data_IF_662668208329
#
_entry.id   IF_662668208329
#
_cell.length_a   1.000
_cell.length_b   1.000
_cell.length_c   1.000
_cell.angle_alpha   90.00
_cell.angle_beta   90.00
_cell.angle_gamma   90.00
#
_symmetry.space_group_name_H-M   'P 1'
#
loop_
_entity.id
_entity.type
_entity.pdbx_description
1 polymer ?
#
# COMPACT_ATOMS: atom_id res chain seq x y z
N UNK A 1 -67.09 58.23 30.84
CA UNK A 1 -67.70 56.71 30.60
C UNK A 1 -68.41 56.80 29.48
N UNK A 2 -68.20 55.89 28.69
CA UNK A 2 -69.37 55.74 27.14
C UNK A 2 -68.27 56.01 25.48
N UNK A 3 -68.57 55.41 25.18
CA UNK A 3 -69.46 53.85 24.59
C UNK A 3 -68.56 53.49 23.28
N UNK A 4 -68.73 52.41 23.07
CA UNK A 4 -68.99 51.64 21.50
C UNK A 4 -69.26 52.91 19.95
N UNK A 5 -68.56 53.09 19.05
CA UNK A 5 -68.91 53.00 17.77
C UNK A 5 -67.96 53.36 16.96
N UNK A 6 -67.13 52.14 16.17
CA UNK A 6 -66.02 52.82 15.10
C UNK A 6 -66.71 52.14 13.94
N UNK A 7 -67.15 51.27 13.99
CA UNK A 7 -67.19 50.05 12.96
C UNK A 7 -68.93 50.60 12.23
N UNK A 8 -69.57 51.22 12.33
CA UNK A 8 -70.87 51.97 11.04
C UNK A 8 -70.81 53.81 11.61
N UNK A 9 -69.89 54.13 10.49
CA UNK A 9 -70.04 55.30 9.96
C UNK A 9 -69.14 55.00 8.37
N UNK A 10 -69.49 54.20 7.69
CA UNK A 10 -69.67 53.77 6.37
C UNK A 10 -70.75 55.31 6.09
N UNK A 11 -70.66 55.60 4.92
CA UNK A 11 -71.54 56.38 4.00
C UNK A 11 -72.48 57.32 3.93
N UNK A 12 -72.12 58.36 4.92
CA UNK A 12 -72.54 59.84 4.93
C UNK A 12 -72.02 60.65 5.40
N UNK A 13 -70.66 60.51 4.66
CA UNK A 13 -70.04 62.53 5.38
C UNK A 13 -68.55 62.59 4.25
N UNK A 14 -68.89 62.14 3.18
CA UNK A 14 -68.18 63.29 1.61
C UNK A 14 -69.45 62.67 0.58
N UNK A 15 -70.80 62.88 1.11
CA UNK A 15 -71.58 63.75 0.20
C UNK A 15 -71.84 65.28 0.64
N UNK A 16 -72.22 65.91 -0.31
CA UNK A 16 -72.20 67.23 -0.07
C UNK A 16 -70.84 67.66 0.38
N UNK A 17 -69.92 68.03 -0.19
CA UNK A 17 -68.98 69.87 -0.68
C UNK A 17 -68.99 69.62 -1.84
N UNK A 18 -69.16 70.20 -2.53
CA UNK A 18 -68.95 70.72 -4.19
C UNK A 18 -69.08 69.85 -5.60
N UNK A 19 -70.05 69.77 -5.86
CA UNK A 19 -69.89 69.65 -7.16
C UNK A 19 -69.35 71.14 -7.84
N UNK A 20 -68.56 71.03 -8.63
CA UNK A 20 -67.67 71.96 -9.56
C UNK A 20 -68.70 71.72 -10.93
N UNK A 21 -69.13 73.13 -11.03
CA UNK A 21 -69.48 72.77 -12.14
C UNK A 21 -68.87 72.52 -13.53
N UNK A 22 -69.99 72.11 -14.34
CA UNK A 22 -69.30 71.74 -16.22
C UNK A 22 -68.38 73.52 -16.31
N UNK A 23 -68.74 74.38 -15.93
CA UNK A 23 -68.54 75.97 -16.27
C UNK A 23 -66.86 75.80 -16.01
N UNK A 24 -66.47 75.62 -14.50
CA UNK A 24 -65.74 75.85 -13.57
C UNK A 24 -64.31 74.33 -14.02
N UNK A 25 -64.89 73.76 -14.94
CA UNK A 25 -63.58 72.84 -15.16
C UNK A 25 -63.56 73.53 -16.91
N UNK A 26 -64.03 74.11 -17.91
CA UNK A 26 -63.63 74.50 -18.89
C UNK A 26 -62.71 75.56 -19.06
N UNK A 27 -63.32 76.54 -17.91
CA UNK A 27 -62.31 77.88 -17.65
C UNK A 27 -60.85 77.34 -17.27
N UNK A 28 -60.30 76.36 -16.99
CA UNK A 28 -58.92 75.70 -15.89
C UNK A 28 -58.21 75.19 -17.25
N UNK A 29 -59.57 74.64 -18.84
CA UNK A 29 -58.44 73.69 -19.40
C UNK A 29 -57.98 74.72 -20.76
N UNK A 30 -58.55 75.83 -21.09
CA UNK A 30 -57.89 76.78 -21.78
C UNK A 30 -56.71 77.58 -21.50
N UNK A 31 -56.13 77.75 -20.29
CA UNK A 31 -54.84 78.83 -20.23
C UNK A 31 -53.78 78.09 -19.53
N UNK A 32 -52.63 77.78 -20.46
CA UNK A 32 -51.98 77.79 -19.62
C UNK A 32 -50.57 76.15 -20.06
N UNK A 33 -50.07 76.74 -21.55
CA UNK A 33 -48.92 76.31 -21.48
C UNK A 33 -47.91 76.15 -21.20
N UNK A 34 -47.50 75.06 -20.10
CA UNK A 34 -46.36 75.39 -19.06
C UNK A 34 -46.19 73.47 -19.39
N UNK A 35 -44.14 74.18 -20.02
CA UNK A 35 -43.59 72.74 -19.46
C UNK A 35 -43.49 71.88 -18.49
N UNK A 36 -44.26 70.43 -18.70
CA UNK A 36 -43.60 69.58 -17.84
C UNK A 36 -42.22 69.27 -17.65
N UNK A 37 -41.08 69.20 -17.23
CA UNK A 37 -39.85 68.42 -16.66
C UNK A 37 -40.17 67.20 -17.14
N UNK A 38 -40.07 67.01 -18.64
CA UNK A 38 -39.79 65.78 -18.96
C UNK A 38 -38.78 65.10 -18.27
N UNK A 39 -39.07 63.82 -16.98
CA UNK A 39 -38.31 63.51 -16.42
C UNK A 39 -38.08 61.95 -17.86
N UNK A 40 -36.89 62.72 -18.33
CA UNK A 40 -36.08 61.77 -18.76
C UNK A 40 -35.62 60.72 -17.91
N UNK A 41 -35.90 59.81 -17.89
CA UNK A 41 -35.03 58.32 -17.23
C UNK A 41 -33.53 58.31 -18.32
N UNK A 42 -33.17 58.94 -17.17
CA UNK A 42 -31.64 59.25 -17.12
C UNK A 42 -31.77 57.71 -18.02
N UNK A 43 -31.48 57.05 -18.96
CA UNK A 43 -30.62 55.78 -19.42
C UNK A 43 -29.32 55.83 -19.14
N UNK A 44 -29.13 55.79 -18.13
CA UNK A 44 -27.78 55.17 -17.83
C UNK A 44 -27.62 54.24 -18.11
N UNK A 45 -26.72 54.21 -18.56
CA UNK A 45 -26.24 53.06 -20.12
C UNK A 45 -25.77 52.01 -18.76
N UNK A 46 -26.44 51.25 -18.43
CA UNK A 46 -25.56 49.54 -17.78
C UNK A 46 -24.68 49.00 -18.81
N UNK A 47 -24.35 50.06 -20.01
CA UNK A 47 -23.21 49.49 -20.88
C UNK A 47 -21.78 48.72 -20.68
N UNK A 48 -21.71 48.87 -19.07
CA UNK A 48 -20.56 47.87 -18.42
C UNK A 48 -21.03 46.56 -18.09
N UNK A 49 -22.49 46.40 -17.03
CA UNK A 49 -22.81 45.59 -16.63
C UNK A 49 -23.38 44.16 -17.18
N UNK A 50 -23.55 44.49 -18.45
CA UNK A 50 -24.18 42.97 -19.47
C UNK A 50 -22.91 42.44 -19.95
N UNK A 51 -21.44 43.60 -20.36
CA UNK A 51 -19.91 42.97 -20.62
C UNK A 51 -19.77 41.94 -20.08
N UNK A 52 -19.29 42.59 -18.32
CA UNK A 52 -18.89 42.05 -16.96
C UNK A 52 -19.56 40.56 -16.79
N UNK A 53 -21.22 40.78 -16.68
CA UNK A 53 -22.19 39.40 -16.51
C UNK A 53 -21.88 38.50 -17.08
N UNK A 54 -21.72 38.76 -18.63
CA UNK A 54 -21.18 37.82 -19.99
C UNK A 54 -19.80 37.10 -19.28
N UNK A 55 -18.99 37.82 -19.27
CA UNK A 55 -17.41 37.69 -19.00
C UNK A 55 -17.07 36.74 -17.96
N UNK A 56 -18.02 36.68 -16.76
CA UNK A 56 -18.20 36.25 -15.57
C UNK A 56 -18.98 34.60 -15.88
N UNK A 57 -19.85 34.70 -16.41
CA UNK A 57 -20.76 33.79 -16.71
C UNK A 57 -20.05 32.94 -17.92
N UNK A 58 -19.37 32.90 -18.86
CA UNK A 58 -18.11 32.10 -19.57
C UNK A 58 -16.96 31.91 -19.02
N UNK A 59 -17.07 33.08 -17.84
CA UNK A 59 -15.71 31.92 -16.93
C UNK A 59 -16.30 30.43 -15.99
N UNK A 60 -17.17 31.05 -15.59
CA UNK A 60 -17.98 30.24 -14.77
C UNK A 60 -18.20 28.88 -15.20
N UNK A 61 -18.66 29.15 -17.10
CA UNK A 61 -19.25 27.94 -17.71
C UNK A 61 -17.70 27.53 -17.83
N UNK A 62 -16.95 27.43 -17.81
CA UNK A 62 -15.08 27.21 -18.19
C UNK A 62 -14.91 26.25 -16.91
N UNK A 63 -14.56 27.34 -15.87
CA UNK A 63 -14.72 26.81 -14.08
C UNK A 63 -15.85 25.70 -13.66
N UNK A 64 -16.80 25.38 -14.11
CA UNK A 64 -17.54 24.40 -13.41
C UNK A 64 -17.40 23.02 -14.19
N UNK A 65 -16.89 23.04 -15.49
CA UNK A 65 -17.01 21.82 -16.12
C UNK A 65 -15.12 21.37 -15.62
N UNK A 66 -14.52 22.29 -15.64
CA UNK A 66 -13.15 21.58 -14.99
C UNK A 66 -13.00 21.69 -13.66
N UNK A 67 -13.95 22.21 -12.70
CA UNK A 67 -13.74 22.42 -10.93
C UNK A 67 -14.28 20.77 -11.18
N UNK A 68 -15.15 20.42 -12.10
CA UNK A 68 -15.99 18.61 -11.83
C UNK A 68 -14.81 18.11 -12.20
N UNK A 69 -14.39 17.81 -13.52
CA UNK A 69 -13.30 16.76 -13.85
C UNK A 69 -12.68 16.90 -12.88
N UNK A 70 -11.54 17.90 -12.18
CA UNK A 70 -11.01 18.02 -10.97
C UNK A 70 -11.18 17.21 -9.77
N UNK A 71 -12.88 17.60 -9.46
CA UNK A 71 -13.26 16.77 -8.60
C UNK A 71 -13.62 15.15 -8.45
N UNK A 72 -13.64 15.04 -9.96
CA UNK A 72 -13.99 13.30 -9.99
C UNK A 72 -13.04 13.04 -9.81
N UNK A 73 -11.81 13.67 -10.91
CA UNK A 73 -10.45 12.73 -11.21
C UNK A 73 -9.61 12.62 -9.65
N UNK A 74 -10.11 13.45 -8.58
CA UNK A 74 -9.55 13.35 -7.43
C UNK A 74 -10.20 12.36 -6.40
N UNK A 75 -11.36 11.94 -6.87
CA UNK A 75 -12.28 11.07 -6.12
C UNK A 75 -11.57 9.69 -6.47
N UNK A 76 -11.94 9.63 -7.95
CA UNK A 76 -11.15 8.03 -8.43
C UNK A 76 -10.08 8.08 -7.82
N UNK A 77 -9.00 9.05 -8.34
CA UNK A 77 -7.22 8.73 -7.34
C UNK A 77 -7.51 8.40 -5.95
N UNK A 78 -8.51 9.03 -4.93
CA UNK A 78 -8.60 8.44 -3.81
C UNK A 78 -9.37 7.37 -3.45
N UNK A 79 -9.86 6.79 -4.32
CA UNK A 79 -10.60 5.47 -4.29
C UNK A 79 -9.67 4.37 -4.94
N UNK A 80 -8.63 4.66 -6.35
CA UNK A 80 -8.05 3.76 -6.27
C UNK A 80 -6.48 3.56 -5.43
N UNK A 81 -6.01 4.57 -4.61
CA UNK A 81 -5.20 4.48 -3.70
C UNK A 81 -6.16 3.33 -1.97
N UNK A 82 -7.31 3.98 -1.64
CA UNK A 82 -7.92 3.32 -0.56
C UNK A 82 -8.47 2.08 -0.68
N UNK A 83 -8.57 1.59 -2.20
CA UNK A 83 -8.58 -0.15 -2.56
C UNK A 83 -7.26 -0.47 -3.24
N UNK A 84 -6.33 0.63 -3.07
CA UNK A 84 -5.02 -0.62 -3.16
C UNK A 84 -5.12 -1.12 -5.10
N UNK A 85 -6.40 -0.48 -5.83
CA UNK A 85 -6.06 -0.86 -7.15
C UNK A 85 -5.30 -0.57 -7.89
N UNK A 86 -4.29 -1.34 -8.82
CA UNK A 86 -2.94 -1.74 -9.40
C UNK A 86 -2.18 -1.82 -8.54
N UNK A 87 -1.90 -2.03 -7.31
CA UNK A 87 -0.99 -1.97 -5.91
C UNK A 87 -0.42 -0.49 -5.92
N UNK A 88 -1.42 0.57 -6.21
CA UNK A 88 -1.51 2.10 -6.03
C UNK A 88 -1.07 2.37 -4.84
N UNK A 89 -1.54 1.89 -3.35
CA UNK A 89 -0.95 2.37 -2.41
C UNK A 89 0.42 1.79 -1.67
N UNK A 90 0.49 0.30 -2.10
CA UNK A 90 1.92 -0.69 -1.90
C UNK A 90 2.96 0.48 -2.98
N UNK A 91 2.70 1.03 -4.03
CA UNK A 91 3.51 2.06 -4.66
C UNK A 91 3.41 3.01 -4.03
N UNK A 92 3.13 3.80 -2.90
CA UNK A 92 3.77 4.85 -2.52
C UNK A 92 4.19 4.58 -1.38
N UNK A 93 4.37 3.43 -0.46
CA UNK A 93 4.81 2.87 1.21
C UNK A 93 5.87 2.21 0.69
N UNK A 94 5.50 1.34 -0.17
CA UNK A 94 6.60 0.04 -0.20
C UNK A 94 7.85 0.42 -1.17
N UNK A 95 9.21 -0.50 -1.11
CA UNK A 95 9.93 0.35 -2.37
C UNK A 95 9.41 -0.70 -3.75
N UNK A 96 10.15 -0.29 -5.06
CA UNK A 96 9.74 -0.85 -5.97
C UNK A 96 10.07 -2.29 -6.16
N UNK A 97 9.14 -3.32 -6.40
CA UNK A 97 9.67 -4.86 -6.87
C UNK A 97 8.08 -4.52 -8.01
N UNK A 98 9.15 -5.37 -9.07
CA UNK A 98 8.56 -5.40 -10.22
C UNK A 98 7.45 -6.48 -10.24
N UNK A 99 6.74 -7.29 -9.10
CA UNK A 99 5.85 -8.08 -8.60
C UNK A 99 4.54 -7.18 -8.95
N UNK A 100 4.54 -6.12 -8.25
CA UNK A 100 3.54 -4.85 -8.53
C UNK A 100 2.67 -4.59 -9.72
N UNK A 101 3.70 -5.50 -11.13
CA UNK A 101 2.81 -5.57 -12.42
C UNK A 101 2.71 -6.49 -12.35
N UNK A 102 2.58 -7.56 -12.31
CA UNK A 102 2.38 -9.21 -12.10
C UNK A 102 1.33 -9.72 -11.20
N UNK A 103 1.27 -8.58 -9.89
CA UNK A 103 0.15 -9.21 -9.43
C UNK A 103 -0.93 -8.63 -8.70
N UNK A 104 -2.01 -8.28 -8.40
CA UNK A 104 -2.44 -7.49 -7.32
C UNK A 104 -2.50 -8.20 -6.30
N UNK A 105 -2.12 -7.17 -5.01
CA UNK A 105 -2.16 -7.92 -3.85
C UNK A 105 -2.66 -6.78 -2.85
N UNK A 106 -3.78 -7.32 -2.36
CA UNK A 106 -4.59 -6.88 -1.64
C UNK A 106 -4.45 -6.37 -0.11
N UNK A 107 -5.13 -5.10 0.27
CA UNK A 107 -4.79 -4.88 1.71
C UNK A 107 -5.94 -5.16 2.56
N UNK A 108 -5.47 -6.82 3.50
CA UNK A 108 -6.78 -7.01 4.01
C UNK A 108 -6.96 -7.17 5.80
N UNK A 109 -7.95 -6.76 6.11
CA UNK A 109 -8.00 -6.65 7.92
C UNK A 109 -7.90 -8.09 8.41
N UNK A 110 -6.79 -8.73 8.95
CA UNK A 110 -6.98 -10.54 9.33
C UNK A 110 -6.60 -9.89 10.90
N UNK A 111 -7.54 -10.91 11.57
CA UNK A 111 -6.67 -11.10 13.75
C UNK A 111 -6.10 -12.36 13.15
N UNK A 112 -5.05 -11.73 13.58
CA UNK A 112 -3.72 -12.50 14.29
C UNK A 112 -4.47 -13.80 15.69
N UNK A 113 -4.21 -15.36 15.10
CA UNK A 113 -3.98 -15.99 16.23
C UNK A 113 -2.97 -16.27 17.30
N UNK A 114 -3.03 -15.25 18.19
CA UNK A 114 -2.15 -15.17 19.22
C UNK A 114 -2.23 -16.21 20.68
N UNK A 115 -2.91 -17.42 20.24
CA UNK A 115 -3.25 -18.13 21.64
C UNK A 115 -2.09 -19.25 22.08
N UNK A 116 -1.78 -18.96 23.27
CA UNK A 116 -0.37 -19.05 23.67
C UNK A 116 -0.68 -21.07 23.40
N UNK A 117 -1.50 -21.47 23.76
CA UNK A 117 -1.84 -22.90 23.38
C UNK A 117 -1.83 -22.84 22.17
N UNK A 118 -1.70 -24.15 21.24
CA UNK A 118 -2.20 -25.15 19.99
C UNK A 118 -3.81 -25.41 20.27
N UNK A 119 -4.50 -25.19 20.59
CA UNK A 119 -5.75 -25.56 20.43
C UNK A 119 -6.05 -26.12 18.94
N UNK A 120 -5.99 -24.65 18.76
CA UNK A 120 -6.37 -24.85 16.98
C UNK A 120 -5.66 -26.29 15.93
N UNK A 121 -4.96 -26.88 16.84
CA UNK A 121 -4.03 -27.90 15.74
C UNK A 121 -3.97 -27.11 14.51
N UNK A 122 -2.39 -26.13 14.42
CA UNK A 122 -2.34 -25.16 13.67
C UNK A 122 -0.98 -26.20 12.89
N UNK A 123 -0.65 -27.05 11.48
CA UNK A 123 0.48 -27.34 11.32
C UNK A 123 1.41 -26.72 11.83
N UNK A 124 1.48 -25.37 11.44
CA UNK A 124 2.81 -24.48 11.71
C UNK A 124 3.30 -24.24 13.28
N UNK A 125 3.17 -24.82 13.64
CA UNK A 125 2.56 -24.67 15.47
C UNK A 125 3.09 -26.74 15.74
N UNK A 126 2.95 -27.80 15.01
CA UNK A 126 3.16 -29.19 15.46
C UNK A 126 4.84 -29.55 15.76
N UNK A 127 4.81 -30.26 16.39
CA UNK A 127 6.42 -31.20 16.51
C UNK A 127 7.05 -31.11 15.43
N UNK A 128 8.12 -31.28 15.45
CA UNK A 128 9.01 -31.60 13.63
C UNK A 128 8.68 -32.93 13.24
N UNK A 129 7.97 -32.81 12.49
CA UNK A 129 7.43 -34.04 11.31
C UNK A 129 7.65 -34.01 9.54
N UNK A 130 7.53 -34.83 9.09
CA UNK A 130 7.46 -34.28 7.21
C UNK A 130 6.38 -33.54 7.04
N UNK A 131 5.54 -33.55 7.61
CA UNK A 131 4.35 -32.66 7.41
C UNK A 131 4.57 -31.64 7.75
N UNK A 132 4.78 -31.28 8.61
CA UNK A 132 5.65 -29.69 9.29
C UNK A 132 6.79 -28.81 8.54
N UNK A 133 7.57 -29.70 7.83
CA UNK A 133 8.69 -29.61 7.12
C UNK A 133 8.13 -29.45 5.74
N UNK A 134 7.32 -29.76 5.23
CA UNK A 134 6.78 -29.36 3.78
C UNK A 134 6.16 -28.11 4.09
N UNK A 135 5.38 -27.99 5.24
CA UNK A 135 4.13 -27.00 4.79
C UNK A 135 5.12 -25.96 5.45
N UNK A 136 6.00 -25.59 6.04
CA UNK A 136 7.41 -24.35 5.86
C UNK A 136 8.01 -24.21 4.79
N UNK A 137 8.65 -25.32 4.01
CA UNK A 137 9.18 -25.25 3.12
C UNK A 137 8.13 -24.45 2.07
N UNK A 138 7.01 -24.73 1.58
CA UNK A 138 6.43 -24.46 0.60
C UNK A 138 5.87 -22.30 0.91
N UNK A 139 6.24 -22.23 2.06
CA UNK A 139 6.04 -20.92 2.32
C UNK A 139 7.43 -20.06 2.69
N UNK A 140 8.42 -20.97 2.54
CA UNK A 140 10.05 -20.71 2.61
C UNK A 140 10.91 -20.64 1.65
N UNK A 141 10.17 -21.37 0.46
CA UNK A 141 11.10 -21.91 -0.64
C UNK A 141 11.96 -20.42 -1.21
N UNK A 142 13.05 -20.58 -1.22
CA UNK A 142 13.92 -19.86 -1.93
C UNK A 142 14.37 -19.47 -3.55
N UNK A 143 13.27 -20.55 -4.19
CA UNK A 143 13.64 -20.64 -5.70
C UNK A 143 13.60 -19.56 -6.25
N UNK A 144 14.58 -18.79 -7.30
CA UNK A 144 14.75 -17.74 -7.34
C UNK A 144 13.80 -17.47 -8.88
N UNK A 145 14.05 -16.29 -9.15
CA UNK A 145 12.52 -15.75 -10.31
C UNK A 145 13.96 -14.94 -11.17
N UNK A 146 13.41 -14.85 -12.58
CA UNK A 146 14.09 -14.08 -13.57
C UNK A 146 13.33 -12.80 -13.78
N UNK A 147 14.25 -11.63 -13.39
CA UNK A 147 13.76 -10.05 -13.15
C UNK A 147 14.70 -10.05 -14.96
N UNK A 148 14.35 -8.44 -15.28
CA UNK A 148 14.87 -8.08 -16.29
C UNK A 148 16.32 -6.80 -15.87
N UNK A 149 17.55 -6.65 -16.43
CA UNK A 149 17.78 -5.45 -16.16
C UNK A 149 17.61 -3.97 -15.46
N UNK A 150 16.71 -3.78 -16.49
CA UNK A 150 15.51 -2.65 -15.81
C UNK A 150 15.35 -2.78 -14.51
N UNK A 151 15.09 -4.14 -13.80
CA UNK A 151 14.10 -4.29 -12.44
C UNK A 151 15.40 -3.88 -11.68
N UNK A 152 16.65 -4.48 -12.14
CA UNK A 152 17.47 -4.34 -11.34
C UNK A 152 18.22 -2.73 -11.08
N UNK A 153 18.28 -2.14 -11.98
CA UNK A 153 18.53 -0.50 -12.05
C UNK A 153 17.36 0.10 -11.02
N UNK A 154 16.23 -0.35 -11.10
CA UNK A 154 15.03 0.34 -10.45
C UNK A 154 14.76 -0.03 -9.09
N UNK A 155 15.52 -1.67 -8.59
CA UNK A 155 16.04 -1.82 -7.20
C UNK A 155 16.92 -1.14 -6.97
N UNK A 156 18.01 0.00 -7.33
CA UNK A 156 18.91 0.61 -6.72
C UNK A 156 20.35 0.01 -6.77
N UNK A 157 20.00 -1.30 -7.53
CA UNK A 157 21.10 -2.58 -7.88
C UNK A 157 21.66 -2.24 -8.74
N UNK A 158 23.13 -2.76 -9.25
CA UNK A 158 24.61 -2.66 -10.29
C UNK A 158 24.11 -3.99 -10.98
N UNK A 159 23.64 -4.09 -12.08
CA UNK A 159 23.47 -4.82 -13.11
C UNK A 159 24.46 -5.92 -13.48
N UNK A 160 25.51 -4.94 -13.43
CA UNK A 160 27.33 -5.52 -13.32
C UNK A 160 27.59 -6.82 -12.56
N UNK A 161 26.48 -6.61 -11.26
CA UNK A 161 27.39 -7.46 -10.20
C UNK A 161 26.18 -8.34 -9.76
N UNK A 162 25.02 -8.56 -10.04
CA UNK A 162 23.92 -9.48 -10.35
C UNK A 162 23.99 -10.56 -11.08
N UNK A 163 24.01 -12.14 -10.11
CA UNK A 163 23.82 -13.11 -11.26
C UNK A 163 22.99 -13.05 -12.40
N UNK A 164 23.14 -13.30 -13.66
CA UNK A 164 22.25 -13.47 -14.97
C UNK A 164 22.02 -14.94 -14.91
N UNK A 165 21.51 -15.20 -15.52
CA UNK A 165 20.89 -16.78 -16.35
C UNK A 165 21.79 -16.30 -17.50
N UNK A 166 22.00 -17.90 -17.48
CA UNK A 166 22.69 -18.25 -19.19
C UNK A 166 21.72 -18.18 -19.85
N UNK A 167 22.02 -17.68 -21.62
CA UNK A 167 21.06 -17.53 -22.74
C UNK A 167 20.58 -18.71 -22.93
N UNK A 168 20.97 -20.60 -22.53
CA UNK A 168 20.83 -21.83 -22.89
C UNK A 168 19.48 -21.95 -22.02
N UNK A 169 19.08 -20.98 -20.53
CA UNK A 169 17.80 -21.38 -19.85
C UNK A 169 16.40 -20.69 -20.78
N UNK A 170 16.64 -20.32 -22.28
CA UNK A 170 15.75 -19.68 -22.78
C UNK A 170 14.62 -18.46 -22.55
N UNK A 171 15.13 -17.47 -20.91
CA UNK A 171 14.28 -16.29 -20.66
C UNK A 171 14.72 -15.37 -21.68
N UNK A 172 15.88 -15.57 -22.65
CA UNK A 172 16.23 -14.10 -23.56
C UNK A 172 17.82 -13.67 -22.84
N UNK A 173 18.12 -12.63 -23.72
CA UNK A 173 19.69 -12.03 -23.07
C UNK A 173 19.26 -10.99 -21.89
N UNK A 174 20.29 -10.58 -21.16
CA UNK A 174 20.11 -9.20 -19.71
C UNK A 174 19.20 -10.15 -18.85
N UNK A 175 18.87 -10.90 -18.51
CA UNK A 175 18.21 -11.71 -17.19
C UNK A 175 18.70 -11.86 -15.88
N UNK A 176 18.38 -11.73 -14.71
CA UNK A 176 18.90 -11.47 -13.64
C UNK A 176 18.14 -12.77 -12.60
N UNK A 177 18.87 -13.10 -11.75
CA UNK A 177 18.53 -13.93 -10.74
C UNK A 177 18.08 -13.03 -9.60
N UNK A 178 16.70 -13.21 -8.78
CA UNK A 178 16.34 -12.34 -7.76
C UNK A 178 15.44 -13.43 -6.82
N UNK A 179 15.38 -13.57 -6.00
CA UNK A 179 14.10 -13.99 -4.76
C UNK A 179 13.55 -12.88 -3.93
N UNK A 180 12.64 -13.49 -3.47
CA UNK A 180 11.75 -12.56 -2.65
C UNK A 180 12.04 -12.53 -1.12
N UNK A 181 12.64 -11.51 -0.68
CA UNK A 181 12.70 -10.91 0.69
C UNK A 181 12.05 -11.32 1.78
N UNK A 182 10.32 -11.84 1.44
CA UNK A 182 9.40 -12.11 2.54
C UNK A 182 9.80 -13.70 2.58
N UNK A 183 10.30 -13.97 1.72
CA UNK A 183 10.48 -16.01 1.81
C UNK A 183 11.38 -16.02 2.14
N UNK A 184 12.53 -15.30 1.90
CA UNK A 184 14.12 -15.57 2.51
C UNK A 184 14.09 -14.95 4.07
N UNK A 185 13.25 -14.14 4.50
CA UNK A 185 12.47 -13.91 6.26
C UNK A 185 12.10 -14.95 6.33
N UNK A 186 11.22 -15.67 5.88
CA UNK A 186 10.35 -17.02 6.52
C UNK A 186 11.14 -18.18 6.42
N UNK A 187 12.21 -18.24 5.23
CA UNK A 187 13.46 -19.31 5.79
C UNK A 187 14.08 -18.86 6.66
N UNK A 188 14.59 -18.10 7.26
CA UNK A 188 15.42 -17.23 8.16
C UNK A 188 14.68 -18.14 9.45
N UNK A 189 13.79 -17.36 9.40
CA UNK A 189 12.39 -17.94 10.62
C UNK A 189 12.21 -19.60 10.53
N UNK A 190 12.64 -20.36 9.60
CA UNK A 190 12.63 -21.77 9.70
C UNK A 190 13.43 -22.64 10.12
N UNK A 191 14.78 -21.75 9.71
CA UNK A 191 16.33 -22.25 9.99
C UNK A 191 16.41 -22.18 11.68
N UNK A 192 15.58 -21.04 11.96
CA UNK A 192 15.47 -20.73 13.34
C UNK A 192 14.62 -21.98 14.16
N UNK A 193 13.35 -21.92 14.06
CA UNK A 193 12.56 -22.79 13.84
C UNK A 193 13.17 -24.60 14.70
N UNK A 194 14.40 -25.20 13.35
CA UNK A 194 14.89 -26.24 13.18
C UNK A 194 15.94 -25.89 14.01
N UNK A 195 16.80 -25.18 14.95
CA UNK A 195 17.66 -25.03 15.43
C UNK A 195 17.11 -25.04 17.16
N UNK A 196 16.01 -24.21 17.39
CA UNK A 196 15.39 -25.17 18.30
C UNK A 196 14.91 -26.32 18.49
N UNK A 197 14.97 -26.94 17.69
CA UNK A 197 14.42 -28.26 17.73
C UNK A 197 15.91 -29.26 17.40
N UNK A 198 17.09 -28.86 17.59
CA UNK A 198 17.98 -29.21 17.22
C UNK A 198 18.44 -31.01 16.85
N UNK A 199 17.78 -31.09 18.13
CA UNK A 199 17.53 -32.95 18.67
C UNK A 199 17.11 -33.64 17.32
N UNK A 200 15.98 -32.91 16.47
CA UNK A 200 15.49 -33.56 15.94
C UNK A 200 15.94 -33.51 14.20
N UNK A 201 16.57 -32.57 14.00
CA UNK A 201 17.32 -32.17 12.68
C UNK A 201 18.75 -32.23 12.81
N UNK A 202 19.50 -32.35 13.74
CA UNK A 202 20.56 -32.49 13.74
C UNK A 202 21.39 -33.56 14.45
N UNK A 203 20.72 -34.06 15.06
CA UNK A 203 21.46 -35.08 16.05
C UNK A 203 22.26 -36.28 15.23
N UNK A 204 21.71 -36.92 14.29
CA UNK A 204 22.49 -38.15 13.84
C UNK A 204 23.58 -36.93 12.89
N UNK A 205 23.45 -35.93 12.43
CA UNK A 205 25.13 -35.16 12.12
C UNK A 205 26.41 -34.93 13.47
N UNK A 206 25.50 -34.07 14.29
CA UNK A 206 26.20 -33.76 15.91
C UNK A 206 25.59 -34.68 17.30
N UNK A 207 26.10 -35.97 17.22
CA UNK A 207 25.26 -36.69 18.42
C UNK A 207 25.54 -36.08 19.83
N UNK A 208 26.88 -35.18 19.96
CA UNK A 208 27.06 -34.10 21.14
C UNK A 208 26.22 -32.98 21.15
N UNK A 209 25.81 -32.30 20.18
CA UNK A 209 25.16 -31.27 20.25
C UNK A 209 26.16 -30.10 20.18
N UNK A 210 27.66 -30.82 19.71
CA UNK A 210 28.46 -29.63 18.92
C UNK A 210 28.28 -29.13 17.53
N UNK A 211 27.16 -28.52 17.33
CA UNK A 211 26.94 -27.58 15.99
C UNK A 211 28.40 -26.70 15.44
N UNK A 212 28.85 -27.10 14.28
CA UNK A 212 29.87 -26.35 13.73
C UNK A 212 29.85 -24.31 13.98
N UNK A 213 31.17 -24.10 13.84
CA UNK A 213 31.13 -22.38 13.66
C UNK A 213 30.35 -21.54 12.84
N UNK A 214 29.74 -22.04 11.60
CA UNK A 214 29.42 -21.89 10.46
C UNK A 214 27.88 -21.87 10.80
N UNK A 215 27.49 -22.94 11.09
CA UNK A 215 25.90 -23.19 11.85
C UNK A 215 25.55 -21.91 12.47
N UNK A 216 25.97 -21.83 13.67
CA UNK A 216 25.69 -20.63 14.48
C UNK A 216 26.30 -19.24 14.08
N UNK A 217 26.88 -19.01 13.07
CA UNK A 217 26.89 -17.71 12.48
C UNK A 217 25.83 -17.59 11.47
N UNK A 218 25.41 -18.32 10.82
CA UNK A 218 24.34 -18.82 10.22
C UNK A 218 23.38 -18.38 10.57
N UNK A 219 22.55 -18.97 11.72
CA UNK A 219 21.47 -18.69 12.43
C UNK A 219 21.69 -17.29 12.97
N UNK A 220 22.60 -16.81 14.04
CA UNK A 220 22.77 -15.81 14.07
C UNK A 220 22.57 -14.64 13.31
N UNK A 221 23.05 -14.51 11.85
CA UNK A 221 22.43 -14.03 10.87
C UNK A 221 21.03 -13.88 10.42
N UNK A 222 20.37 -15.32 10.55
CA UNK A 222 19.16 -15.42 10.24
C UNK A 222 18.49 -14.42 11.42
N UNK A 223 19.00 -14.62 12.40
CA UNK A 223 17.83 -13.73 13.76
C UNK A 223 18.03 -12.23 13.35
N UNK A 224 18.66 -11.47 13.20
CA UNK A 224 19.49 -10.40 12.39
C UNK A 224 18.47 -9.86 11.46
N UNK A 225 18.68 -11.06 10.36
CA UNK A 225 17.36 -10.45 9.30
C UNK A 225 16.28 -10.49 9.51
N UNK A 226 16.08 -11.67 10.34
CA UNK A 226 14.38 -11.62 10.83
C UNK A 226 14.40 -10.24 11.57
N UNK A 227 14.83 -9.51 12.54
CA UNK A 227 14.65 -8.11 13.36
C UNK A 227 14.81 -7.51 12.22
N UNK A 228 15.64 -7.41 11.71
CA UNK A 228 15.41 -5.64 10.66
C UNK A 228 14.37 -5.65 9.85
N UNK A 229 13.64 -7.32 9.18
CA UNK A 229 12.53 -7.48 8.47
C UNK A 229 11.21 -6.43 10.01
N UNK A 230 11.21 -7.09 10.65
CA UNK A 230 10.19 -6.91 11.89
C UNK A 230 10.32 -5.25 12.29
N UNK A 231 11.44 -4.36 12.11
CA UNK A 231 12.01 -3.32 12.14
C UNK A 231 11.24 -2.63 11.48
N UNK A 232 11.35 -3.20 10.32
CA UNK A 232 11.39 -2.07 8.51
C UNK A 232 9.85 -2.41 8.71
N UNK A 233 8.88 -3.09 8.81
CA UNK A 233 7.61 -3.28 8.69
C UNK A 233 6.75 -2.67 9.73
N UNK A 234 7.72 -2.13 10.97
CA UNK A 234 7.05 -1.58 12.31
C UNK A 234 5.91 -0.85 12.04
N UNK A 235 4.26 -1.59 12.78
CA UNK A 235 3.02 -1.11 12.92
C UNK A 235 2.69 -0.53 14.65
N UNK A 236 2.03 0.66 14.56
CA UNK A 236 1.84 0.89 16.52
C UNK A 236 0.34 0.62 16.87
N UNK A 237 0.54 -1.32 16.29
CA UNK A 237 -0.72 -2.09 16.55
C UNK A 237 -0.35 -2.68 18.30
N UNK A 238 -1.88 -1.93 18.89
CA UNK A 238 -1.50 -2.39 20.51
C UNK A 238 -2.05 -3.82 21.16
N UNK A 239 -1.05 -4.16 22.00
CA UNK A 239 -1.47 -5.23 22.76
C UNK A 239 -2.35 -5.09 24.42
N UNK A 240 -3.28 -5.31 24.19
CA UNK A 240 -3.82 -5.10 25.68
C UNK A 240 -3.66 -6.32 26.44
N UNK A 241 -3.75 -5.80 28.39
CA UNK A 241 -3.79 -6.95 28.96
C UNK A 241 -4.60 -7.03 29.47
N UNK A 242 -5.81 -7.94 29.57
CA UNK A 242 -6.87 -7.89 30.77
C UNK A 242 -6.29 -9.12 31.82
N UNK A 243 -7.17 -9.14 32.91
CA UNK A 243 -7.23 -10.39 34.23
C UNK A 243 -7.77 -11.40 33.44
N UNK A 244 -7.25 -12.15 33.48
CA UNK A 244 -7.11 -13.87 32.99
C UNK A 244 -7.74 -14.77 34.60
N UNK A 245 -8.42 -15.60 34.59
CA UNK A 245 -8.02 -16.60 35.92
C UNK A 245 -6.70 -17.13 35.44
N UNK A 246 -6.29 -17.50 37.08
CA UNK A 246 -5.03 -18.41 37.50
C UNK A 246 -3.80 -17.19 37.12
N UNK A 247 -4.02 -16.54 36.73
CA UNK A 247 -2.98 -15.31 36.85
C UNK A 247 -3.48 -13.59 37.60
N UNK A 248 -1.58 -13.52 38.66
CA UNK A 248 -2.02 -12.09 39.68
C UNK A 248 -2.15 -11.08 38.54
N UNK A 249 -1.33 -11.08 37.61
CA UNK A 249 -1.12 -9.59 36.83
C UNK A 249 -1.62 -9.74 35.11
N UNK A 250 -1.67 -8.27 34.92
CA UNK A 250 -2.32 -8.47 33.65
C UNK A 250 -1.68 -9.59 32.57
N UNK A 251 -2.46 -9.99 31.63
CA UNK A 251 -1.71 -10.89 30.88
C UNK A 251 -2.32 -10.75 29.30
N UNK A 252 -1.26 -10.65 28.76
CA UNK A 252 -1.13 -10.13 27.13
C UNK A 252 -2.43 -10.98 26.16
N UNK A 253 -2.99 -10.20 25.61
CA UNK A 253 -3.73 -10.85 24.43
C UNK A 253 -3.56 -10.38 23.21
N UNK A 254 -2.26 -11.29 22.85
CA UNK A 254 -1.71 -11.46 20.94
C UNK A 254 -2.88 -11.40 20.08
N UNK A 255 -4.26 -11.48 20.26
CA UNK A 255 -5.15 -11.65 19.70
C UNK A 255 -5.28 -10.22 18.77
N UNK A 256 -4.68 -10.01 18.19
CA UNK A 256 -4.73 -8.17 17.53
C UNK A 256 -5.69 -8.62 16.07
N UNK A 257 -5.99 -7.26 15.83
CA UNK A 257 -6.58 -7.01 14.34
C UNK A 257 -5.15 -6.37 13.77
N UNK A 258 -4.98 -6.64 12.22
CA UNK A 258 -4.00 -6.24 11.59
C UNK A 258 -4.61 -5.68 10.01
N UNK A 259 -3.78 -4.87 9.96
CA UNK A 259 -4.19 -4.53 8.20
C UNK A 259 -2.63 -4.96 7.33
N UNK A 260 -2.74 -6.37 6.75
CA UNK A 260 -2.14 -6.93 6.44
C UNK A 260 -2.13 -7.03 4.48
N UNK A 261 -0.81 -6.77 3.89
CA UNK A 261 -0.48 -7.27 2.33
C UNK A 261 -1.46 -8.66 2.33
N UNK A 262 -1.63 -9.12 1.64
CA UNK A 262 -2.39 -10.33 1.44
C UNK A 262 -1.35 -11.74 1.08
N UNK A 263 -0.70 -12.02 2.05
CA UNK A 263 0.78 -13.21 2.00
C UNK A 263 -0.05 -13.86 0.71
N UNK A 264 -1.20 -14.85 0.98
CA UNK A 264 -1.31 -15.44 -0.57
C UNK A 264 -0.83 -15.15 -1.83
N UNK A 265 -1.65 -14.12 -1.94
CA UNK A 265 -1.30 -13.74 -3.33
C UNK A 265 0.28 -13.25 -3.74
N UNK A 266 0.92 -13.00 -2.77
CA UNK A 266 2.37 -12.93 -3.31
C UNK A 266 3.13 -14.59 -3.34
N UNK A 267 2.72 -15.04 -2.37
CA UNK A 267 2.75 -17.08 -2.65
C UNK A 267 2.52 -17.21 -4.08
N UNK A 268 1.21 -16.86 -4.47
CA UNK A 268 0.88 -17.93 -5.48
C UNK A 268 1.56 -17.31 -6.88
N UNK A 269 1.74 -15.98 -6.89
CA UNK A 269 2.98 -15.80 -7.95
C UNK A 269 4.11 -16.23 -7.53
N UNK A 270 4.65 -16.68 -6.48
CA UNK A 270 6.24 -16.92 -6.38
C UNK A 270 5.92 -18.53 -6.83
N UNK A 271 5.24 -19.22 -6.85
CA UNK A 271 5.01 -20.05 -7.14
C UNK A 271 4.45 -20.42 -8.96
N UNK A 272 3.74 -20.14 -9.37
CA UNK A 272 3.58 -19.48 -10.90
C UNK A 272 4.97 -19.10 -11.23
N UNK A 273 5.69 -18.45 -10.80
CA UNK A 273 6.93 -17.62 -11.39
C UNK A 273 8.39 -18.09 -11.25
N UNK A 274 8.62 -18.86 -10.31
CA UNK A 274 9.74 -19.37 -9.49
C UNK A 274 9.97 -20.47 -11.01
N UNK A 275 11.54 -20.86 -10.88
CA UNK A 275 12.18 -21.18 -11.37
C UNK A 275 11.99 -22.84 -11.11
N UNK A 276 11.51 -23.59 -11.98
CA UNK A 276 11.28 -25.10 -11.67
C UNK A 276 11.99 -25.83 -11.97
N UNK A 277 13.04 -25.81 -12.67
CA UNK A 277 14.31 -26.56 -12.72
C UNK A 277 15.88 -26.51 -11.37
N UNK A 278 15.18 -27.15 -10.48
CA UNK A 278 16.00 -26.44 -9.41
C UNK A 278 17.74 -27.32 -9.72
N UNK A 279 17.53 -28.70 -10.38
CA UNK A 279 19.40 -29.45 -10.47
C UNK A 279 19.71 -28.55 -11.19
N UNK A 280 19.18 -27.96 -12.20
CA UNK A 280 19.81 -27.29 -13.37
C UNK A 280 20.14 -25.82 -12.78
N UNK A 281 19.55 -25.04 -11.96
CA UNK A 281 19.94 -23.98 -11.10
C UNK A 281 20.88 -24.47 -10.00
N UNK A 282 21.42 -25.65 -9.39
CA UNK A 282 22.22 -25.95 -8.62
C UNK A 282 23.30 -25.99 -9.70
N UNK A 283 23.64 -26.20 -10.46
CA UNK A 283 24.40 -26.41 -11.59
C UNK A 283 24.99 -24.90 -12.37
N UNK A 284 24.39 -23.53 -11.92
CA UNK A 284 24.87 -22.91 -12.04
C UNK A 284 26.29 -22.27 -11.96
N UNK A 285 27.37 -21.67 -12.49
CA UNK A 285 28.39 -21.68 -12.21
C UNK A 285 28.83 -19.93 -12.55
N UNK A 286 29.41 -19.00 -11.86
CA UNK A 286 30.04 -17.84 -12.67
C UNK A 286 30.64 -17.46 -13.65
N UNK A 287 30.17 -16.65 -14.76
CA UNK A 287 30.25 -17.14 -16.07
C UNK A 287 31.76 -16.47 -16.84
N UNK A 288 32.10 -16.65 -17.39
CA UNK A 288 33.69 -16.69 -18.20
C UNK A 288 33.94 -15.04 -18.52
N UNK A 289 34.80 -13.92 -17.33
CA UNK A 289 34.49 -12.45 -17.41
C UNK A 289 33.78 -11.72 -16.63
N UNK A 290 32.92 -12.54 -15.54
CA UNK A 290 32.35 -11.53 -14.81
C UNK A 290 33.36 -11.72 -13.65
N UNK A 291 33.72 -10.54 -12.71
CA UNK A 291 34.55 -10.72 -11.11
C UNK A 291 33.59 -10.59 -10.36
N UNK A 292 34.00 -11.70 -9.31
CA UNK A 292 33.05 -11.75 -8.28
C UNK A 292 33.22 -10.93 -7.33
N UNK A 293 32.33 -10.24 -6.23
CA UNK A 293 32.11 -9.27 -5.37
C UNK A 293 33.39 -9.70 -4.25
N UNK A 294 34.24 -9.00 -3.99
CA UNK A 294 35.23 -9.62 -2.85
C UNK A 294 34.77 -9.80 -1.76
N UNK A 295 34.89 -10.86 -1.08
CA UNK A 295 34.79 -11.11 0.85
C UNK A 295 35.52 -11.07 1.99
N UNK A 296 35.32 -10.97 2.82
CA UNK A 296 35.85 -10.37 4.00
C UNK A 296 37.32 -12.20 3.74
N UNK A 297 38.16 -11.59 4.17
CA UNK A 297 38.97 -13.17 4.96
C UNK A 297 38.55 -14.12 5.78
N UNK A 298 37.76 -13.43 6.86
CA UNK A 298 37.01 -14.03 7.77
C UNK A 298 35.80 -14.89 7.15
N UNK A 299 35.37 -14.56 5.85
CA UNK A 299 34.52 -15.54 5.22
C UNK A 299 35.14 -16.55 4.21
N UNK A 300 36.23 -16.30 3.70
CA UNK A 300 37.30 -17.39 3.10
C UNK A 300 37.49 -18.25 4.09
N UNK A 301 37.61 -18.16 5.40
CA UNK A 301 38.46 -18.86 6.50
C UNK A 301 36.89 -19.60 6.88
N UNK A 302 36.16 -19.28 7.50
CA UNK A 302 34.45 -19.75 7.56
C UNK A 302 34.04 -21.06 6.55
N UNK A 303 34.14 -20.67 5.14
CA UNK A 303 33.89 -21.89 4.01
C UNK A 303 35.24 -22.87 3.40
N UNK A 304 36.54 -22.38 4.01
CA UNK A 304 37.56 -23.04 3.93
C UNK A 304 37.93 -22.85 2.69
N UNK A 305 37.93 -21.71 1.87
CA UNK A 305 38.41 -20.94 0.81
C UNK A 305 39.92 -20.56 0.62
N UNK A 306 40.92 -20.67 1.94
CA UNK A 306 42.14 -20.45 2.04
C UNK A 306 43.00 -21.06 0.99
N UNK A 307 43.86 -19.84 0.04
CA UNK A 307 44.66 -19.53 -0.70
C UNK A 307 45.75 -21.02 -1.00
N UNK A 308 45.53 -22.07 -0.25
CA UNK A 308 46.32 -23.49 -0.55
C UNK A 308 45.08 -24.58 -0.90
N UNK A 309 43.98 -24.00 -1.18
CA UNK A 309 43.38 -25.29 -1.37
C UNK A 309 42.60 -24.76 -2.98
N UNK A 310 43.73 -25.05 -4.07
CA UNK A 310 43.10 -25.23 -5.53
C UNK A 310 42.28 -25.72 -5.65
N UNK A 311 40.50 -25.81 -5.58
CA UNK A 311 39.66 -26.70 -6.07
C UNK A 311 38.43 -25.73 -5.65
N UNK A 312 37.71 -24.70 -6.27
CA UNK A 312 36.54 -24.52 -6.03
C UNK A 312 35.21 -24.71 -5.42
N UNK A 313 35.29 -25.07 -4.20
CA UNK A 313 34.71 -25.62 -3.17
C UNK A 313 32.84 -25.37 -3.68
N UNK A 314 32.26 -26.60 -4.48
CA UNK A 314 30.62 -26.62 -4.89
C UNK A 314 30.17 -26.96 -3.00
N UNK A 315 29.82 -25.34 -3.04
CA UNK A 315 28.98 -24.75 -1.88
C UNK A 315 27.32 -25.27 -2.31
N UNK A 316 27.04 -26.24 -3.02
CA UNK A 316 25.73 -27.00 -3.29
C UNK A 316 25.03 -26.70 -2.17
N UNK A 317 24.19 -26.02 -2.11
CA UNK A 317 23.35 -26.22 -0.82
C UNK A 317 21.42 -26.33 -1.39
N UNK A 318 21.94 -27.57 -2.13
CA UNK A 318 20.55 -28.28 -2.30
C UNK A 318 20.35 -29.65 -1.77
N UNK A 319 21.28 -29.73 -0.81
CA UNK A 319 20.75 -31.17 0.38
C UNK A 319 20.07 -30.52 1.08
N UNK A 320 18.34 -31.44 0.58
CA UNK A 320 17.55 -30.64 1.36
C UNK A 320 16.99 -30.78 3.44
N UNK A 321 18.10 -31.21 3.36
CA UNK A 321 17.86 -30.93 4.98
C UNK A 321 19.10 -29.83 6.00
N UNK A 322 19.63 -29.46 4.82
CA UNK A 322 20.81 -28.19 5.73
C UNK A 322 20.94 -27.06 4.45
N UNK A 323 20.03 -26.23 4.77
CA UNK A 323 20.09 -25.26 5.84
C UNK A 323 18.76 -25.04 5.72
#
# INVERSE_FOLDING_TARGET
MSSLRGAEKLGQRLSDESEATLEETQEFLLRGNMNYPTYSARNRHLKGFGFFFWVVTCINAVLFPFSAVCSLSAFQWKNTIQKNHDNSLLRLTSWYSPVFDQTQIDIIEKRVNGSLLNLDNSISRAPPSPEIDAAWERISSLMPHVISTEDVIRLGKDPSKTARYPEDWGFGPDVHVAELDILHTIHCLNAIRRDVHWRHYFIDDYPDGNLPELHRVHTDHCIYIVLQNLMCGATPDLITQPWVDGQLHPFPDFNINKKCNEFDSILAWHEDTMITDSARFATMRIPSGQTPLPMSDEFHRMFGLDSHSAGGHDHGHFKRNAY
#
